data_IF_623750947381
#
_entry.id   IF_623750947381
#
_cell.length_a   1.000
_cell.length_b   1.000
_cell.length_c   1.000
_cell.angle_alpha   90.00
_cell.angle_beta   90.00
_cell.angle_gamma   90.00
#
_symmetry.space_group_name_H-M   'P 1'
#
loop_
_entity.id
_entity.type
_entity.pdbx_description
1 polymer ?
#
# COMPACT_ATOMS: atom_id res chain seq x y z
N UNK A 1 -24.83 3.80 14.51
CA UNK A 1 -23.63 2.78 14.43
C UNK A 1 -23.73 1.98 13.17
N UNK A 2 -24.96 1.22 12.60
CA UNK A 2 -24.90 0.34 11.22
C UNK A 2 -23.96 0.79 10.46
N UNK A 3 -24.65 1.87 10.08
CA UNK A 3 -23.23 2.81 9.22
C UNK A 3 -22.22 2.44 9.13
N UNK A 4 -21.99 2.89 10.28
CA UNK A 4 -20.11 2.98 10.62
C UNK A 4 -19.70 1.50 10.36
N UNK A 5 -20.24 0.46 11.03
CA UNK A 5 -19.73 -1.08 10.63
C UNK A 5 -20.02 -1.51 9.46
N UNK A 6 -21.02 -1.19 8.85
CA UNK A 6 -20.68 -1.10 7.33
C UNK A 6 -19.61 -1.11 6.67
N UNK A 7 -18.97 0.04 6.55
CA UNK A 7 -17.75 0.52 6.58
C UNK A 7 -16.29 0.20 6.77
N UNK A 8 -16.39 -0.14 8.05
CA UNK A 8 -15.38 -0.97 9.01
C UNK A 8 -15.94 -2.28 9.13
N UNK A 9 -16.08 -3.42 8.25
CA UNK A 9 -16.52 -5.11 8.70
C UNK A 9 -15.57 -5.47 9.38
N UNK A 10 -15.98 -6.31 10.33
CA UNK A 10 -15.00 -6.83 11.11
C UNK A 10 -14.32 -7.84 10.83
N UNK A 11 -12.58 -8.16 10.58
CA UNK A 11 -11.80 -8.92 9.69
C UNK A 11 -11.48 -8.01 8.77
N UNK A 12 -11.77 -6.52 8.29
CA UNK A 12 -11.07 -5.80 6.93
C UNK A 12 -9.77 -5.68 7.85
N UNK A 13 -8.36 -5.71 6.58
CA UNK A 13 -7.56 -5.41 7.23
C UNK A 13 -6.94 -4.37 5.98
N UNK A 14 -6.62 -2.80 6.90
CA UNK A 14 -5.72 -2.19 6.02
C UNK A 14 -4.34 -2.27 6.23
N UNK A 15 -3.82 -2.58 5.01
CA UNK A 15 -2.23 -2.59 5.11
C UNK A 15 -1.61 -1.63 4.54
N UNK A 16 -0.53 -1.01 5.54
CA UNK A 16 0.12 0.52 5.37
C UNK A 16 1.36 0.32 5.00
N UNK A 17 1.89 0.71 3.55
CA UNK A 17 3.24 1.04 3.27
C UNK A 17 3.46 2.51 3.11
N UNK A 18 4.99 2.39 4.11
CA UNK A 18 5.46 3.53 3.71
C UNK A 18 7.03 3.35 3.60
N UNK A 19 7.38 4.25 2.38
CA UNK A 19 8.64 4.64 1.74
C UNK A 19 9.28 5.74 1.70
N UNK A 20 10.82 5.64 2.49
CA UNK A 20 11.31 7.04 1.67
C UNK A 20 12.49 6.68 0.59
N UNK A 21 12.56 7.27 -0.63
CA UNK A 21 13.19 6.91 -1.27
C UNK A 21 14.83 7.19 -1.60
N UNK A 22 15.66 5.84 -1.90
CA UNK A 22 17.04 6.31 -2.13
C UNK A 22 16.88 7.31 -3.21
N UNK A 23 18.27 8.45 -3.16
CA UNK A 23 18.34 9.10 -3.92
C UNK A 23 18.72 8.93 -5.17
N UNK A 24 19.01 8.01 -5.66
CA UNK A 24 19.20 7.78 -6.90
C UNK A 24 18.32 6.16 -7.27
N UNK A 25 16.86 6.51 -7.03
CA UNK A 25 15.87 5.65 -7.13
C UNK A 25 15.25 6.57 -8.40
N UNK A 26 15.05 5.83 -10.08
CA UNK A 26 14.59 6.17 -11.07
C UNK A 26 13.42 6.39 -10.97
N UNK A 27 13.01 7.75 -11.18
CA UNK A 27 11.78 8.48 -11.56
C UNK A 27 10.65 7.44 -12.04
N UNK A 28 11.11 7.13 -13.29
CA UNK A 28 10.54 6.23 -14.49
C UNK A 28 10.12 4.72 -13.49
N UNK A 29 11.19 4.07 -13.01
CA UNK A 29 10.77 2.97 -12.61
C UNK A 29 9.43 3.12 -11.66
N UNK A 30 10.03 4.34 -10.65
CA UNK A 30 8.71 4.49 -9.39
C UNK A 30 7.29 4.49 -10.11
N UNK A 31 7.18 5.30 -11.42
CA UNK A 31 5.89 5.52 -12.28
C UNK A 31 5.37 4.25 -12.87
N UNK A 32 6.24 3.61 -12.94
CA UNK A 32 6.09 2.21 -13.68
C UNK A 32 5.41 1.25 -12.65
N UNK A 33 5.72 1.26 -11.48
CA UNK A 33 5.10 0.83 -10.71
C UNK A 33 4.18 1.36 -10.17
N UNK A 34 3.87 3.06 -9.91
CA UNK A 34 2.53 3.68 -9.27
C UNK A 34 1.40 2.99 -10.77
N UNK A 35 1.56 2.67 -11.61
CA UNK A 35 0.55 1.66 -12.96
C UNK A 35 0.33 0.72 -12.84
N UNK A 36 1.36 0.10 -12.08
CA UNK A 36 1.04 -1.45 -12.02
C UNK A 36 -0.53 -1.47 -10.41
N UNK A 37 0.15 -0.82 -9.46
CA UNK A 37 -0.92 -0.44 -8.04
C UNK A 37 -2.34 -0.18 -8.78
N UNK A 38 -1.92 0.80 -9.76
CA UNK A 38 -3.64 1.19 -10.34
C UNK A 38 -4.30 0.00 -11.03
N UNK A 39 -3.45 -0.91 -11.04
CA UNK A 39 -4.28 -2.08 -11.75
C UNK A 39 -4.74 -3.13 -10.57
N UNK A 40 -4.55 -2.89 -9.37
CA UNK A 40 -4.11 -4.15 -8.01
C UNK A 40 -5.73 -3.86 -7.85
N UNK A 41 -6.74 -2.94 -7.63
CA UNK A 41 -8.21 -3.70 -7.58
C UNK A 41 -8.98 -4.19 -8.29
N UNK A 42 -8.47 -3.75 -9.73
CA UNK A 42 -9.03 -5.17 -10.35
C UNK A 42 -7.96 -6.34 -10.80
N UNK A 43 -7.03 -6.50 -10.53
CA UNK A 43 -6.81 -7.72 -10.49
C UNK A 43 -6.42 -8.51 -9.82
N UNK A 44 -6.10 -7.84 -8.20
CA UNK A 44 -6.33 -8.99 -7.04
C UNK A 44 -6.98 -8.82 -6.50
N UNK A 45 -7.96 -10.10 -6.25
CA UNK A 45 -9.18 -10.45 -5.41
C UNK A 45 -9.02 -10.27 -4.22
N UNK A 46 -9.85 -9.98 -3.18
CA UNK A 46 -10.07 -9.57 -2.43
C UNK A 46 -10.11 -7.66 -1.50
N UNK A 47 -9.24 -6.81 -2.98
CA UNK A 47 -8.86 -5.51 -2.29
C UNK A 47 -10.35 -5.01 -2.40
N UNK A 48 -10.51 -4.03 -1.31
CA UNK A 48 -11.58 -2.97 -0.90
C UNK A 48 -11.14 -1.52 -1.38
N UNK A 49 -10.15 -0.94 -1.20
CA UNK A 49 -9.65 0.33 -2.05
C UNK A 49 -8.21 0.05 -1.95
N UNK A 50 -7.55 1.36 -3.08
CA UNK A 50 -6.00 1.16 -2.78
C UNK A 50 -5.55 2.81 -2.85
N UNK A 51 -4.91 3.35 -2.32
CA UNK A 51 -4.79 4.61 -2.22
C UNK A 51 -3.21 4.65 -2.04
N UNK A 52 -3.00 5.73 -2.65
CA UNK A 52 -1.18 5.95 -2.63
C UNK A 52 -1.31 7.18 -3.13
N UNK A 53 0.61 7.52 -2.56
CA UNK A 53 0.69 8.93 -2.97
C UNK A 53 1.36 9.60 -1.47
N UNK A 54 2.05 11.07 -2.01
CA UNK A 54 3.09 11.82 -1.05
C UNK A 54 2.09 11.45 0.49
N UNK A 55 2.86 12.70 1.58
CA UNK A 55 2.21 12.93 2.65
C UNK A 55 1.42 14.69 2.07
N UNK A 56 0.38 14.54 2.69
CA UNK A 56 -0.14 15.74 2.68
C UNK A 56 -0.46 16.32 4.32
N UNK A 57 0.51 15.81 5.35
CA UNK A 57 0.09 16.07 6.60
C UNK A 57 0.75 17.42 7.08
N UNK A 58 0.33 18.16 7.86
CA UNK A 58 0.93 19.16 8.02
C UNK A 58 1.41 19.76 9.67
N UNK A 59 1.68 18.20 10.24
CA UNK A 59 2.45 18.29 11.25
C UNK A 59 3.73 18.10 10.92
N UNK A 60 4.22 17.99 9.57
CA UNK A 60 5.64 18.21 9.84
C UNK A 60 6.43 16.32 10.30
N UNK A 61 5.92 15.43 10.47
CA UNK A 61 6.47 14.33 11.26
C UNK A 61 6.17 12.91 10.90
N UNK A 62 6.25 13.17 9.05
CA UNK A 62 6.61 12.28 8.48
C UNK A 62 8.06 11.07 8.59
N UNK A 63 8.87 12.08 9.65
CA UNK A 63 9.99 11.20 9.58
C UNK A 63 11.00 10.54 8.37
N UNK A 64 11.14 11.24 7.43
CA UNK A 64 11.48 11.33 6.16
C UNK A 64 10.87 10.17 5.26
N UNK A 65 10.46 9.41 5.62
CA UNK A 65 8.81 8.92 4.53
C UNK A 65 8.19 9.96 3.62
N UNK A 66 8.18 9.02 2.60
CA UNK A 66 7.88 10.59 1.57
C UNK A 66 6.46 10.15 0.62
N UNK A 67 6.13 8.48 0.73
CA UNK A 67 5.38 8.04 0.01
C UNK A 67 4.71 6.53 1.14
N UNK A 68 3.22 6.68 0.59
CA UNK A 68 2.21 6.03 1.40
C UNK A 68 1.93 5.21 0.48
N UNK A 69 1.51 3.78 0.73
CA UNK A 69 0.53 3.07 0.23
C UNK A 69 -0.52 2.08 0.84
N UNK A 70 -1.76 2.56 0.85
CA UNK A 70 -2.61 1.53 1.73
C UNK A 70 -3.43 1.17 0.98
N UNK A 71 -4.04 -0.58 1.28
CA UNK A 71 -4.84 -1.05 0.62
C UNK A 71 -5.67 -1.78 1.79
N UNK A 72 -6.87 -1.75 1.91
CA UNK A 72 -7.45 -2.11 2.52
C UNK A 72 -8.45 -3.70 2.00
N UNK A 73 -8.50 -4.54 2.61
CA UNK A 73 -8.32 -6.10 2.07
C UNK A 73 -10.05 -6.42 3.11
N UNK A 74 -10.52 -7.36 2.61
CA UNK A 74 -11.91 -7.75 3.19
C UNK A 74 -11.27 -8.46 4.32
N UNK A 75 -10.13 -9.12 3.82
CA UNK A 75 -9.95 -10.35 5.63
C UNK A 75 -8.27 -10.32 5.47
N UNK A 76 -8.30 -11.19 6.57
CA UNK A 76 -6.35 -11.38 6.16
C UNK A 76 -6.53 -12.40 5.45
N UNK A 77 -7.12 -13.19 5.07
CA UNK A 77 -6.69 -14.38 3.54
C UNK A 77 -6.26 -13.87 2.37
N UNK A 78 -7.17 -12.29 1.84
CA UNK A 78 -7.23 -11.77 0.70
C UNK A 78 -5.71 -11.13 1.34
N UNK A 79 -5.19 -10.66 2.28
CA UNK A 79 -3.97 -9.58 2.24
C UNK A 79 -3.06 -10.66 2.01
N UNK A 80 -3.32 -12.03 2.72
CA UNK A 80 -2.00 -13.67 2.38
C UNK A 80 -1.99 -13.59 1.08
N UNK A 81 -3.13 -13.72 0.40
CA UNK A 81 -2.45 -13.70 -1.22
C UNK A 81 -2.41 -12.43 -2.01
N UNK A 82 -2.47 -11.55 -1.50
CA UNK A 82 -1.89 -10.46 -2.28
C UNK A 82 -0.73 -10.54 -1.88
N UNK A 83 0.08 -11.07 -1.38
CA UNK A 83 1.82 -10.79 -0.71
C UNK A 83 2.30 -11.83 -2.19
N UNK A 84 1.40 -12.40 -2.74
CA UNK A 84 2.68 -13.48 -3.44
C UNK A 84 1.71 -13.35 -4.69
N UNK A 85 0.75 -12.36 -5.03
CA UNK A 85 -0.05 -12.57 -6.31
C UNK A 85 1.21 -11.64 -7.37
N UNK A 86 0.82 -12.28 -8.73
CA UNK A 86 1.68 -11.53 -9.50
C UNK A 86 1.80 -10.27 -10.50
N UNK A 87 0.76 -9.52 -9.92
CA UNK A 87 0.34 -8.25 -10.27
C UNK A 87 1.14 -7.77 -8.58
N UNK A 88 1.33 -7.96 -7.48
CA UNK A 88 1.82 -7.02 -6.45
C UNK A 88 3.47 -7.70 -6.46
N UNK A 89 4.09 -8.97 -6.89
CA UNK A 89 5.08 -8.95 -6.61
C UNK A 89 6.15 -8.02 -7.48
N UNK A 90 5.86 -7.49 -8.65
CA UNK A 90 6.75 -6.53 -8.95
C UNK A 90 6.99 -5.04 -8.29
N UNK A 91 5.88 -5.01 -7.87
CA UNK A 91 5.85 -3.70 -6.58
C UNK A 91 6.67 -3.61 -5.66
N UNK A 92 6.63 -5.07 -4.78
CA UNK A 92 7.46 -5.28 -4.13
C UNK A 92 9.40 -5.09 -4.04
N UNK A 93 9.40 -5.72 -5.46
CA UNK A 93 10.53 -5.95 -5.78
C UNK A 93 11.21 -4.85 -6.34
N UNK A 94 10.33 -3.71 -6.71
CA UNK A 94 10.91 -1.79 -7.00
C UNK A 94 11.39 -1.47 -5.47
N UNK A 95 10.24 -1.58 -4.75
CA UNK A 95 10.01 -0.82 -3.08
C UNK A 95 11.47 -1.73 -2.62
N UNK A 96 11.61 -2.75 -2.66
CA UNK A 96 12.79 -3.36 -1.99
C UNK A 96 13.92 -3.12 -2.44
N UNK A 97 14.03 -2.42 -3.62
CA UNK A 97 15.35 -2.41 -4.52
C UNK A 97 15.40 -1.08 -4.09
N UNK A 98 14.25 0.03 -3.96
CA UNK A 98 15.15 1.64 -3.80
C UNK A 98 14.49 2.22 -3.13
N UNK A 99 14.00 1.69 -2.01
CA UNK A 99 13.60 2.35 -0.60
C UNK A 99 14.37 2.21 0.12
N UNK A 100 15.14 3.13 0.72
CA UNK A 100 16.21 3.98 1.65
C UNK A 100 15.71 3.19 3.37
N UNK A 101 14.50 3.27 3.20
CA UNK A 101 13.77 2.88 4.30
C UNK A 101 12.36 2.62 3.85
N UNK A 102 11.30 1.45 4.49
CA UNK A 102 10.13 0.97 4.47
C UNK A 102 9.53 0.18 5.29
N UNK A 103 8.52 1.15 6.08
CA UNK A 103 7.73 0.12 7.19
C UNK A 103 6.35 -0.89 6.22
N UNK A 104 6.35 -1.52 6.69
CA UNK A 104 4.63 -2.27 6.54
C UNK A 104 4.04 -2.35 8.00
N UNK A 105 2.78 -1.71 8.04
CA UNK A 105 2.28 -1.69 9.13
C UNK A 105 0.85 -2.74 8.84
N UNK A 106 -0.18 -3.33 9.38
CA UNK A 106 -1.23 -3.70 8.54
C UNK A 106 -1.87 -3.99 10.40
N UNK A 107 -3.28 -3.10 10.15
CA UNK A 107 -4.17 -2.83 11.04
C UNK A 107 -5.64 -3.47 10.75
N UNK A 108 -6.43 -3.95 11.92
CA UNK A 108 -7.35 -4.62 11.86
C UNK A 108 -8.64 -3.78 12.32
N UNK A 109 -9.62 -3.83 11.52
CA UNK A 109 -10.78 -2.53 11.69
C UNK A 109 -11.62 -3.63 12.26
#
# INVERSE_FOLDING_TARGET
>A
MCEYREMNTPGTVLHVVLAQWRNDAPSEELAQMREIIARFEAEIPGIVSVVEGASVSTEDLEAGFEWALVVTFQNAGARDGYLDHPTHVPVAAVIGQWAERVVVFDVSA
#
